data_IF_470204625334
#
_entry.id   IF_470204625334
#
_cell.length_a   1.000
_cell.length_b   1.000
_cell.length_c   1.000
_cell.angle_alpha   90.00
_cell.angle_beta   90.00
_cell.angle_gamma   90.00
#
_symmetry.space_group_name_H-M   'P 1'
#
loop_
_entity.id
_entity.type
_entity.pdbx_description
1 polymer ?
#
# COMPACT_ATOMS: atom_id res chain seq x y z
N UNK A 1 -23.25 -3.07 -9.07
CA UNK A 1 -22.89 -2.60 -7.89
C UNK A 1 -21.75 -3.49 -6.90
N UNK A 2 -20.61 -2.43 -6.66
CA UNK A 2 -19.39 -3.33 -6.13
C UNK A 2 -19.64 -3.58 -4.58
N UNK A 3 -19.76 -5.12 -3.98
CA UNK A 3 -20.12 -5.34 -2.23
C UNK A 3 -18.83 -4.65 -1.62
N UNK A 4 -17.34 -4.90 -1.70
CA UNK A 4 -16.44 -4.30 -1.13
C UNK A 4 -16.16 -2.57 -1.02
N UNK A 5 -15.77 -2.02 -2.67
CA UNK A 5 -15.50 -0.62 -2.88
C UNK A 5 -17.16 0.26 -2.95
N UNK A 6 -16.76 1.11 -2.21
CA UNK A 6 -17.89 2.42 -2.65
C UNK A 6 -17.11 3.47 -3.72
N UNK A 7 -17.65 2.97 -5.22
CA UNK A 7 -17.54 3.57 -6.20
C UNK A 7 -18.98 4.65 -6.88
N UNK A 8 -18.66 5.83 -7.21
CA UNK A 8 -19.10 6.34 -7.64
C UNK A 8 -18.36 7.27 -9.00
N UNK A 9 -19.46 8.29 -9.66
CA UNK A 9 -18.76 9.05 -10.59
C UNK A 9 -17.56 9.73 -10.94
N UNK A 10 -17.25 10.00 -9.20
CA UNK A 10 -16.11 10.77 -9.05
C UNK A 10 -15.04 10.38 -7.84
N UNK A 11 -15.07 8.98 -7.88
CA UNK A 11 -14.23 7.87 -7.49
C UNK A 11 -12.95 8.16 -8.29
N UNK A 12 -12.01 7.66 -7.58
CA UNK A 12 -10.67 8.35 -7.70
C UNK A 12 -9.65 6.96 -7.59
N UNK A 13 -8.39 6.33 -8.24
CA UNK A 13 -7.32 5.39 -8.14
C UNK A 13 -7.32 5.74 -6.96
N UNK A 14 -6.99 6.61 -6.18
CA UNK A 14 -6.48 6.70 -5.40
C UNK A 14 -7.05 6.92 -3.81
N UNK A 15 -8.32 7.11 -4.04
CA UNK A 15 -9.50 6.31 -2.90
C UNK A 15 -9.68 5.24 -3.09
N UNK A 16 -10.04 4.77 -4.50
CA UNK A 16 -9.81 3.08 -4.48
C UNK A 16 -9.01 2.37 -4.00
N UNK A 17 -7.44 2.84 -4.02
CA UNK A 17 -6.49 2.33 -3.07
C UNK A 17 -6.30 2.62 -1.85
N UNK A 18 -7.26 3.63 -1.58
CA UNK A 18 -7.17 3.98 0.52
C UNK A 18 -7.95 2.87 1.05
N UNK A 19 -9.14 2.09 -0.08
CA UNK A 19 -10.14 1.50 0.49
C UNK A 19 -9.87 0.06 0.67
N UNK A 20 -8.96 0.06 -0.65
CA UNK A 20 -8.16 -1.55 -0.95
C UNK A 20 -7.32 -2.13 0.56
N UNK A 21 -6.17 -0.98 0.61
CA UNK A 21 -5.30 -1.35 1.88
C UNK A 21 -6.17 -1.42 3.00
N UNK A 22 -7.53 -0.75 3.76
CA UNK A 22 -8.23 -0.99 4.87
C UNK A 22 -8.73 -2.65 4.84
N UNK A 23 -9.26 -3.02 3.65
CA UNK A 23 -10.07 -4.04 3.43
C UNK A 23 -9.17 -5.53 3.73
N UNK A 24 -7.42 -5.31 2.51
CA UNK A 24 -6.29 -5.90 2.73
C UNK A 24 -6.14 -6.46 4.05
N UNK A 25 -5.99 -5.35 4.69
CA UNK A 25 -5.77 -5.72 6.42
C UNK A 25 -6.87 -6.75 7.20
N UNK A 26 -8.16 -5.91 7.18
CA UNK A 26 -8.96 -6.92 7.30
C UNK A 26 -9.08 -8.25 7.21
N UNK A 27 -9.39 -8.49 6.06
CA UNK A 27 -9.97 -10.31 5.06
C UNK A 27 -8.89 -10.86 5.09
N UNK A 28 -7.62 -10.61 4.94
CA UNK A 28 -6.20 -11.24 4.76
C UNK A 28 -6.27 -12.69 5.71
N UNK A 29 -5.74 -13.27 5.09
CA UNK A 29 -6.02 -14.94 5.81
C UNK A 29 -5.22 -14.97 7.18
N UNK A 30 -4.23 -13.99 6.75
CA UNK A 30 -2.74 -14.65 7.85
C UNK A 30 -2.89 -13.79 9.19
N UNK A 31 -4.01 -12.51 9.31
CA UNK A 31 -4.08 -11.77 10.16
C UNK A 31 -5.26 -11.83 10.76
N UNK A 32 -6.43 -13.12 9.95
CA UNK A 32 -7.76 -13.43 11.05
C UNK A 32 -7.52 -14.98 10.90
N UNK A 33 -5.96 -15.30 11.64
CA UNK A 33 -5.84 -16.95 11.94
C UNK A 33 -5.97 -18.12 10.91
N UNK A 34 -5.90 -17.80 9.66
CA UNK A 34 -5.73 -18.57 8.38
C UNK A 34 -7.58 -19.19 8.08
N UNK A 35 -8.48 -18.34 8.60
CA UNK A 35 -9.65 -18.53 8.39
C UNK A 35 -10.32 -18.44 7.08
N UNK A 36 -10.70 -19.91 6.17
CA UNK A 36 -10.99 -20.44 5.34
C UNK A 36 -11.97 -19.00 4.03
N UNK A 37 -13.25 -18.47 5.26
CA UNK A 37 -14.32 -17.50 5.01
C UNK A 37 -13.40 -16.20 4.59
N UNK A 38 -12.63 -15.58 5.47
CA UNK A 38 -11.76 -14.96 5.17
C UNK A 38 -11.17 -14.20 4.18
N UNK A 39 -10.14 -15.87 3.74
CA UNK A 39 -9.78 -16.07 2.71
C UNK A 39 -10.35 -16.00 1.18
N UNK A 40 -11.48 -16.72 1.24
CA UNK A 40 -12.69 -16.21 -0.05
C UNK A 40 -12.95 -15.13 -0.22
N UNK A 41 -13.33 -14.37 1.10
CA UNK A 41 -13.35 -12.60 0.77
C UNK A 41 -12.59 -12.48 0.33
N UNK A 42 -11.49 -12.77 0.61
CA UNK A 42 -10.07 -11.50 0.08
C UNK A 42 -9.93 -11.78 -1.23
N UNK A 43 -10.33 -13.01 -1.78
CA UNK A 43 -10.12 -13.45 -2.83
C UNK A 43 -11.21 -12.48 -3.89
N UNK A 44 -12.39 -12.34 -3.46
CA UNK A 44 -13.03 -11.65 -3.99
C UNK A 44 -13.64 -10.21 -4.13
N UNK A 45 -12.45 -10.16 -2.76
CA UNK A 45 -12.13 -8.19 -2.99
C UNK A 45 -11.30 -8.17 -4.19
N UNK A 46 -10.16 -9.08 -3.92
CA UNK A 46 -9.42 -8.89 -5.35
C UNK A 46 -9.75 -8.40 -6.39
N UNK A 47 -11.13 -9.46 -6.47
CA UNK A 47 -11.00 -9.63 -8.33
C UNK A 47 -11.95 -8.30 -8.51
N UNK A 48 -13.20 -7.54 -7.23
CA UNK A 48 -13.73 -6.67 -7.52
C UNK A 48 -12.78 -5.43 -7.31
N UNK A 49 -11.61 -5.29 -7.14
CA UNK A 49 -10.70 -3.78 -7.07
C UNK A 49 -10.25 -4.24 -8.61
N UNK A 50 -9.88 -4.99 -9.17
CA UNK A 50 -9.43 -5.66 -10.66
C UNK A 50 -10.81 -4.28 -11.25
N UNK A 51 -12.18 -5.11 -11.21
CA UNK A 51 -13.10 -4.52 -12.13
C UNK A 51 -13.46 -3.39 -11.44
N UNK A 52 -13.12 -2.64 -10.24
CA UNK A 52 -13.37 -1.14 -9.89
C UNK A 52 -12.48 -0.33 -10.79
N UNK A 53 -11.26 -0.67 -10.69
CA UNK A 53 -10.15 -0.08 -11.43
C UNK A 53 -10.35 0.41 -12.87
N UNK A 54 -10.74 -0.87 -13.51
CA UNK A 54 -11.39 -0.85 -15.13
C UNK A 54 -12.50 -0.28 -14.99
N UNK A 55 -13.52 0.13 -14.12
CA UNK A 55 -14.45 0.93 -14.57
C UNK A 55 -14.02 2.47 -14.19
N UNK A 56 -13.27 2.89 -13.23
CA UNK A 56 -12.87 4.07 -12.89
C UNK A 56 -12.11 5.01 -14.28
N UNK A 57 -10.83 3.75 -14.79
CA UNK A 57 -10.77 4.25 -16.17
C UNK A 57 -11.12 4.26 -17.58
N UNK A 58 -12.53 3.75 -17.89
CA UNK A 58 -13.29 3.81 -18.31
C UNK A 58 -14.15 5.46 -18.00
N UNK A 59 -14.60 5.78 -17.18
CA UNK A 59 -14.87 6.66 -16.94
C UNK A 59 -14.63 7.84 -17.45
N UNK A 60 -13.04 7.85 -17.32
CA UNK A 60 -11.46 8.66 -17.33
C UNK A 60 -10.81 8.54 -18.39
N UNK A 61 -11.48 7.64 -19.31
CA UNK A 61 -10.90 7.48 -20.64
C UNK A 61 -9.53 7.04 -20.65
N UNK A 62 -8.84 6.11 -19.08
CA UNK A 62 -7.74 6.01 -19.28
C UNK A 62 -7.72 4.39 -18.51
N UNK A 63 -6.66 3.74 -19.36
CA UNK A 63 -6.41 2.39 -18.96
C UNK A 63 -5.37 2.75 -17.17
N UNK A 64 -6.14 1.68 -16.53
CA UNK A 64 -5.54 1.45 -15.45
C UNK A 64 -5.65 -0.33 -15.49
N UNK A 65 -4.15 -0.63 -15.14
CA UNK A 65 -3.75 -2.22 -15.12
C UNK A 65 -3.88 -2.09 -13.58
N UNK A 66 -4.45 -3.47 -12.79
CA UNK A 66 -4.26 -3.78 -12.05
C UNK A 66 -2.94 -4.28 -10.83
N UNK A 67 -1.96 -3.48 -10.40
CA UNK A 67 -0.91 -4.28 -10.32
C UNK A 67 -0.72 -5.05 -9.23
N UNK A 68 -0.88 -6.12 -9.08
CA UNK A 68 -1.02 -7.84 -8.37
C UNK A 68 0.67 -7.65 -7.72
N UNK A 69 1.53 -6.98 -8.16
CA UNK A 69 2.72 -7.12 -7.18
C UNK A 69 2.85 -6.19 -5.86
N UNK A 70 1.84 -4.99 -6.76
CA UNK A 70 2.57 -3.85 -5.64
C UNK A 70 1.17 -4.31 -4.41
N UNK A 71 -0.14 -5.05 -4.59
CA UNK A 71 -0.95 -5.72 -3.31
C UNK A 71 0.31 -6.52 -2.59
N UNK A 72 0.24 -7.43 -3.09
CA UNK A 72 1.27 -8.70 -2.58
C UNK A 72 2.33 -7.83 -1.78
N UNK A 73 3.02 -6.48 -1.93
CA UNK A 73 4.03 -6.25 -1.47
C UNK A 73 3.58 -5.62 0.07
N UNK A 74 2.57 -4.54 -0.10
CA UNK A 74 1.87 -4.46 1.03
C UNK A 74 1.49 -5.43 2.29
N UNK A 75 1.02 -6.67 1.68
CA UNK A 75 0.27 -7.80 2.25
C UNK A 75 1.81 -8.18 3.06
N UNK A 76 2.91 -8.70 2.49
CA UNK A 76 4.27 -8.75 2.90
C UNK A 76 4.84 -8.02 3.79
N UNK A 77 4.78 -6.48 3.94
CA UNK A 77 4.69 -5.55 4.56
C UNK A 77 4.29 -5.52 5.74
N UNK A 78 2.95 -5.93 6.04
CA UNK A 78 2.04 -6.04 6.86
C UNK A 78 2.36 -7.37 7.89
N UNK A 79 2.47 -8.35 7.30
CA UNK A 79 3.02 -9.72 7.80
C UNK A 79 4.41 -9.54 8.69
N UNK A 80 5.56 -8.69 8.28
CA UNK A 80 6.47 -8.69 9.18
C UNK A 80 6.55 -8.19 10.43
N UNK A 81 5.61 -7.16 10.65
CA UNK A 81 5.55 -6.99 11.68
C UNK A 81 6.51 -5.81 12.44
N UNK A 82 6.55 -4.80 11.85
CA UNK A 82 7.83 -4.14 12.14
C UNK A 82 7.41 -3.15 13.15
N UNK A 83 8.63 -3.57 14.15
CA UNK A 83 8.31 -2.70 15.73
C UNK A 83 9.24 -1.26 15.19
N UNK A 84 8.43 -0.16 15.77
CA UNK A 84 9.41 1.43 15.44
C UNK A 84 9.62 1.69 13.79
N UNK A 85 8.87 0.94 12.70
CA UNK A 85 8.95 1.12 11.49
C UNK A 85 7.42 1.88 11.22
N UNK A 86 7.92 3.17 10.73
CA UNK A 86 6.55 3.96 9.94
C UNK A 86 6.23 3.64 8.56
N UNK A 87 5.56 3.19 8.18
CA UNK A 87 5.00 2.55 6.44
C UNK A 87 4.22 3.77 6.12
N UNK A 88 4.85 4.63 5.16
CA UNK A 88 4.14 5.62 4.55
C UNK A 88 3.80 5.46 2.95
N UNK A 89 2.83 5.74 2.52
CA UNK A 89 1.99 5.36 1.01
C UNK A 89 2.11 7.21 0.62
N UNK A 90 2.95 7.11 -0.30
CA UNK A 90 2.67 8.49 -1.51
C UNK A 90 2.57 8.21 -2.87
N UNK A 91 1.00 7.99 -2.89
CA UNK A 91 0.79 7.64 -4.88
C UNK A 91 1.32 6.04 -5.02
N UNK A 92 2.22 6.06 -5.80
CA UNK A 92 2.49 4.39 -5.77
C UNK A 92 4.04 4.07 -5.05
N UNK A 93 4.46 5.32 -4.76
CA UNK A 93 5.81 4.66 -3.78
C UNK A 93 5.43 4.52 -2.17
N UNK A 94 6.26 3.34 -1.61
CA UNK A 94 6.35 3.20 -0.52
C UNK A 94 7.42 3.70 0.31
N UNK A 95 7.23 4.34 1.54
CA UNK A 95 8.69 4.46 2.28
C UNK A 95 8.71 3.52 3.50
N UNK A 96 9.83 3.23 3.97
CA UNK A 96 9.80 3.74 5.77
C UNK A 96 10.90 4.13 6.18
N UNK A 97 10.18 4.64 7.74
CA UNK A 97 11.20 4.96 7.84
C UNK A 97 11.25 4.68 9.40
N UNK A 98 12.39 4.67 10.52
CA UNK A 98 12.49 4.14 11.24
C UNK A 98 13.49 2.88 11.86
N UNK A 99 13.25 2.20 12.44
CA UNK A 99 14.18 1.77 12.72
C UNK A 99 14.10 0.16 12.00
N UNK A 100 14.38 0.35 10.85
CA UNK A 100 14.64 -0.80 9.75
C UNK A 100 15.53 -1.56 9.53
N UNK A 101 16.73 -1.49 10.45
CA UNK A 101 18.09 -2.40 10.57
C UNK A 101 17.65 -3.95 10.55
N UNK A 102 16.97 -4.43 11.37
CA UNK A 102 17.07 -5.71 11.84
C UNK A 102 16.05 -6.12 10.62
N UNK A 103 15.49 -5.58 9.33
CA UNK A 103 14.73 -5.78 8.53
C UNK A 103 15.33 -5.63 7.20
N UNK A 104 16.78 -5.17 7.10
CA UNK A 104 17.35 -4.73 6.04
C UNK A 104 17.31 -6.07 4.55
N UNK A 105 17.66 -6.97 5.15
CA UNK A 105 17.95 -8.23 3.94
C UNK A 105 16.05 -8.74 3.21
N UNK A 106 15.39 -8.94 4.55
CA UNK A 106 13.82 -8.73 3.75
C UNK A 106 13.68 -7.74 2.93
N UNK A 107 13.93 -5.92 3.34
CA UNK A 107 13.26 -5.46 2.56
C UNK A 107 14.22 -5.06 1.31
N UNK A 108 15.27 -5.92 1.01
CA UNK A 108 16.27 -5.53 -0.59
C UNK A 108 15.34 -7.09 -0.86
N UNK A 109 14.66 -7.94 -0.43
CA UNK A 109 14.34 -9.53 -0.97
C UNK A 109 12.86 -8.56 -1.62
N UNK A 110 12.55 -7.76 -0.78
CA UNK A 110 11.33 -6.89 -1.58
C UNK A 110 11.37 -6.24 -2.70
N UNK A 111 12.68 -5.66 -2.95
CA UNK A 111 13.29 -4.43 -4.17
C UNK A 111 13.11 -3.07 -3.39
N UNK A 112 13.33 -3.08 -2.14
CA UNK A 112 13.07 -2.13 -1.60
C UNK A 112 14.59 -1.12 -1.74
N UNK A 113 14.97 -0.02 -1.66
CA UNK A 113 16.00 0.87 -2.21
C UNK A 113 16.47 1.94 -0.91
N UNK A 114 17.62 1.77 -0.06
CA UNK A 114 17.92 2.80 0.35
C UNK A 114 18.14 4.38 -0.25
N UNK A 115 17.50 5.42 0.28
CA UNK A 115 17.56 6.89 0.05
C UNK A 115 18.44 7.20 1.45
N UNK A 116 19.84 7.06 1.10
CA UNK A 116 20.28 8.10 1.93
C UNK A 116 19.87 9.67 2.55
N UNK A 117 20.07 10.32 1.13
CA UNK A 117 19.16 11.75 1.19
C UNK A 117 18.01 11.66 2.43
N UNK A 118 16.98 10.98 1.97
CA UNK A 118 15.81 10.78 2.90
C UNK A 118 15.97 10.41 4.04
N UNK A 119 17.31 9.44 4.23
CA UNK A 119 17.14 8.37 5.58
C UNK A 119 16.18 7.71 5.31
N UNK A 120 15.49 7.00 4.47
CA UNK A 120 14.72 5.97 4.44
C UNK A 120 14.81 5.02 3.49
N UNK A 121 13.73 4.04 3.43
CA UNK A 121 13.96 2.74 2.56
C UNK A 121 12.81 3.59 1.73
N UNK A 122 12.99 3.11 0.42
CA UNK A 122 11.58 3.09 -0.34
C UNK A 122 11.33 2.18 -1.58
N UNK A 123 10.40 2.34 -1.86
CA UNK A 123 9.99 0.89 -3.21
C UNK A 123 8.88 2.04 -4.35
N UNK A 124 9.26 1.71 -5.54
CA UNK A 124 8.43 1.76 -6.53
C UNK A 124 8.25 1.12 -7.69
N UNK A 125 7.20 1.16 -8.43
CA UNK A 125 6.62 0.32 -9.78
C UNK A 125 8.03 -0.33 -10.66
N UNK A 126 8.23 -0.90 -11.18
CA UNK A 126 9.28 -1.56 -12.29
C UNK A 126 8.94 -0.15 -13.34
N UNK A 127 7.82 0.15 -13.85
CA UNK A 127 7.04 0.91 -14.87
C UNK A 127 7.73 2.40 -14.41
N UNK A 128 7.74 2.67 -13.86
CA UNK A 128 7.68 4.02 -13.08
C UNK A 128 8.97 4.67 -13.40
N UNK A 129 9.14 5.81 -14.42
CA UNK A 129 10.60 6.51 -15.35
C UNK A 129 9.99 7.59 -14.60
N UNK A 130 11.07 8.23 -13.37
CA UNK A 130 11.50 9.63 -13.20
C UNK A 130 12.06 10.43 -14.18
N UNK A 131 11.10 11.10 -14.44
CA UNK A 131 11.07 12.04 -15.78
C UNK A 131 11.94 13.38 -15.50
N UNK A 132 11.87 13.37 -13.68
CA UNK A 132 12.23 15.04 -13.78
C UNK A 132 13.91 14.79 -12.65
N UNK A 133 14.91 16.01 -13.37
CA UNK A 133 16.10 15.32 -12.73
C UNK A 133 16.04 16.10 -11.27
N UNK A 134 15.68 16.73 -11.07
CA UNK A 134 15.30 17.10 -9.46
C UNK A 134 14.82 16.40 -8.33
N UNK A 135 15.24 16.28 -7.65
CA UNK A 135 14.68 15.54 -5.95
C UNK A 135 13.71 16.37 -5.25
N UNK A 136 12.31 15.85 -5.67
CA UNK A 136 11.46 16.42 -4.61
C UNK A 136 11.62 16.03 -2.91
N UNK A 137 11.44 16.82 -2.26
CA UNK A 137 11.49 16.86 -0.91
C UNK A 137 10.29 15.89 -0.43
N UNK A 138 10.23 15.25 0.85
CA UNK A 138 9.33 14.55 1.04
C UNK A 138 8.01 15.69 1.43
N UNK A 139 7.81 16.25 1.70
CA UNK A 139 6.68 17.26 1.51
C UNK A 139 6.02 17.60 0.42
N UNK A 140 6.84 17.87 -0.85
CA UNK A 140 6.27 18.60 -1.94
C UNK A 140 5.61 16.89 -2.41
N UNK A 141 6.08 15.43 -2.24
CA UNK A 141 5.49 14.66 -2.84
C UNK A 141 4.36 14.29 -1.46
N UNK A 142 4.29 14.22 -0.66
CA UNK A 142 3.16 14.29 -0.23
C UNK A 142 1.88 15.09 -0.64
N UNK A 143 2.24 16.55 -0.69
CA UNK A 143 0.98 17.36 -1.39
C UNK A 143 0.92 16.87 -2.74
N UNK A 144 1.76 16.58 -3.17
CA UNK A 144 1.34 16.25 -4.62
C UNK A 144 0.25 14.55 -4.53
N UNK A 145 1.34 13.81 -4.38
CA UNK A 145 0.39 12.16 -4.27
C UNK A 145 -0.42 12.36 -3.47
N UNK A 146 -0.66 13.04 -2.39
CA UNK A 146 -0.90 12.79 -0.81
C UNK A 146 -0.39 11.64 -0.03
N UNK A 147 -0.45 11.63 1.08
CA UNK A 147 -0.01 10.34 2.20
C UNK A 147 -0.19 10.01 2.54
N UNK A 148 -0.70 8.57 3.06
CA UNK A 148 -1.40 7.25 4.21
C UNK A 148 -0.16 6.96 4.68
N UNK A 149 -0.40 6.88 6.44
CA UNK A 149 0.57 5.93 7.03
C UNK A 149 -0.26 4.79 7.09
N UNK A 150 0.30 3.47 7.09
CA UNK A 150 0.17 2.52 7.37
C UNK A 150 0.35 1.79 8.84
N UNK A 151 -0.73 1.85 10.08
CA UNK A 151 -0.66 1.44 11.34
C UNK A 151 -0.46 0.30 11.42
N UNK A 152 0.69 -0.28 11.81
CA UNK A 152 0.40 -1.74 12.14
C UNK A 152 -0.24 -2.08 13.52
N UNK A 153 -1.09 -3.33 13.95
CA UNK A 153 -1.46 -3.35 14.74
C UNK A 153 -1.13 -3.74 16.30
N UNK A 154 0.22 -4.44 16.20
CA UNK A 154 0.94 -4.65 17.64
C UNK A 154 1.63 -2.99 18.07
N UNK A 155 1.73 -2.25 17.51
CA UNK A 155 1.94 -0.45 17.84
C UNK A 155 0.50 0.05 18.43
N UNK A 156 -0.37 -0.73 17.87
CA UNK A 156 -2.04 -0.12 18.69
C UNK A 156 -2.18 -0.64 20.22
N UNK A 157 -1.48 -2.07 20.00
CA UNK A 157 -1.61 -2.86 21.38
C UNK A 157 -0.64 -2.27 22.06
N UNK A 158 0.26 -1.78 22.34
CA UNK A 158 1.42 -1.52 23.03
C UNK A 158 1.07 -0.70 23.44
N UNK A 159 0.52 0.77 22.64
CA UNK A 159 -0.38 2.14 23.25
C UNK A 159 -1.15 1.79 23.91
N UNK A 160 -2.11 0.72 23.90
CA UNK A 160 -3.43 -0.04 25.10
C UNK A 160 -3.15 -0.27 25.81
N UNK A 161 -1.92 -0.92 26.53
CA UNK A 161 -1.17 -1.69 27.16
C UNK A 161 -0.51 -0.81 28.09
N UNK A 162 -0.13 0.67 27.58
CA UNK A 162 1.14 1.35 28.13
C UNK A 162 0.44 2.34 29.01
#
# INVERSE_FOLDING_TARGET
>A
MFKYFKIDSDSTVDSLKKQFKELARKLHPDFNGGCKVKEKEFKEMLNEYESALKYIGEQKGKEYKFDAEYADLIIELLKMEMVNVEIEICGWFIYLWGETKPYKENLKELEFRWNPKKVCWYWRPAWYRNKNKNSWSMDQIRDFYGSEKVRQEKEERERLTA
#
